data_IF_826509985095
#
_entry.id   IF_826509985095
#
_cell.length_a   1.000
_cell.length_b   1.000
_cell.length_c   1.000
_cell.angle_alpha   90.00
_cell.angle_beta   90.00
_cell.angle_gamma   90.00
#
_symmetry.space_group_name_H-M   'P 1'
#
loop_
_entity.id
_entity.type
_entity.pdbx_description
1 polymer ?
#
# COMPACT_ATOMS: atom_id res chain seq x y z
N UNK A 1 -34.62 51.28 -41.60
CA UNK A 1 -33.06 51.28 -40.80
C UNK A 1 -33.34 50.50 -39.56
N UNK A 2 -34.15 50.71 -38.61
CA UNK A 2 -34.40 50.52 -37.04
C UNK A 2 -34.53 48.71 -37.12
N UNK A 3 -35.15 47.92 -37.57
CA UNK A 3 -35.17 46.73 -38.01
C UNK A 3 -33.86 45.89 -37.62
N UNK A 4 -32.89 46.57 -38.57
CA UNK A 4 -31.35 45.87 -38.39
C UNK A 4 -30.87 46.03 -37.22
N UNK A 5 -30.72 47.22 -36.50
CA UNK A 5 -29.49 47.29 -35.50
C UNK A 5 -30.52 46.57 -34.04
N UNK A 6 -31.91 46.51 -34.09
CA UNK A 6 -32.55 45.73 -32.98
C UNK A 6 -32.30 44.15 -32.97
N UNK A 7 -32.10 44.20 -34.09
CA UNK A 7 -30.59 42.56 -34.38
C UNK A 7 -30.17 41.80 -33.86
N UNK A 8 -29.30 42.97 -34.37
CA UNK A 8 -27.85 42.96 -33.88
C UNK A 8 -27.28 43.45 -32.46
N UNK A 9 -28.14 43.92 -31.90
CA UNK A 9 -28.20 44.04 -30.56
C UNK A 9 -28.63 42.68 -29.65
N UNK A 10 -29.70 42.08 -29.93
CA UNK A 10 -30.26 41.07 -29.83
C UNK A 10 -28.82 39.92 -29.86
N UNK A 11 -27.87 39.65 -30.90
CA UNK A 11 -27.38 38.99 -31.12
C UNK A 11 -26.02 39.06 -29.95
N UNK A 12 -25.65 40.45 -29.99
CA UNK A 12 -24.49 40.56 -28.78
C UNK A 12 -24.69 40.49 -27.67
N UNK A 13 -26.13 40.69 -27.04
CA UNK A 13 -26.46 40.43 -25.87
C UNK A 13 -26.58 38.79 -26.03
N UNK A 14 -27.10 37.86 -26.36
CA UNK A 14 -27.03 36.42 -26.54
C UNK A 14 -25.86 35.92 -26.62
N UNK A 15 -24.28 36.57 -27.22
CA UNK A 15 -23.51 35.94 -27.63
C UNK A 15 -22.73 36.99 -26.02
N UNK A 16 -22.50 37.59 -25.36
CA UNK A 16 -22.00 37.91 -23.67
C UNK A 16 -22.86 37.11 -22.76
N UNK A 17 -24.07 36.66 -23.12
CA UNK A 17 -24.74 35.73 -21.92
C UNK A 17 -24.40 34.21 -22.29
N UNK A 18 -23.77 33.83 -23.41
CA UNK A 18 -23.19 32.38 -23.80
C UNK A 18 -21.81 32.44 -22.99
N UNK A 19 -20.84 33.50 -23.17
CA UNK A 19 -19.62 33.68 -22.98
C UNK A 19 -19.59 33.83 -21.76
N UNK A 20 -20.49 34.29 -20.26
CA UNK A 20 -20.29 34.41 -19.23
C UNK A 20 -20.94 33.00 -18.50
N UNK A 21 -22.13 32.49 -19.33
CA UNK A 21 -22.08 31.29 -18.93
C UNK A 21 -20.97 29.92 -19.19
N UNK A 22 -20.47 30.15 -20.12
CA UNK A 22 -18.99 29.32 -20.39
C UNK A 22 -18.20 29.66 -19.11
N UNK A 23 -17.34 31.17 -19.24
CA UNK A 23 -16.65 31.38 -18.10
C UNK A 23 -16.98 30.70 -16.38
N UNK A 24 -18.28 31.13 -16.55
CA UNK A 24 -18.98 30.92 -14.98
C UNK A 24 -18.84 29.10 -14.92
N UNK A 25 -18.96 28.10 -15.77
CA UNK A 25 -18.78 26.78 -15.87
C UNK A 25 -17.14 26.97 -16.26
N UNK A 26 -16.71 27.17 -16.40
CA UNK A 26 -14.74 26.86 -16.27
C UNK A 26 -14.52 27.04 -14.86
N UNK A 27 -14.98 28.33 -14.39
CA UNK A 27 -14.65 28.61 -13.14
C UNK A 27 -15.18 27.71 -12.03
N UNK A 28 -16.24 27.13 -12.35
CA UNK A 28 -16.97 26.56 -11.42
C UNK A 28 -15.85 25.30 -11.49
N UNK A 29 -16.03 24.43 -12.49
CA UNK A 29 -15.05 23.18 -12.30
C UNK A 29 -13.74 23.08 -12.32
N UNK A 30 -12.91 24.34 -12.20
CA UNK A 30 -11.67 24.46 -11.97
C UNK A 30 -11.47 24.50 -10.62
N UNK A 31 -12.63 25.45 -9.97
CA UNK A 31 -12.74 25.47 -8.49
C UNK A 31 -13.48 24.20 -7.90
N UNK A 32 -14.69 23.77 -7.58
CA UNK A 32 -14.67 22.87 -7.11
C UNK A 32 -14.50 21.23 -7.74
N UNK A 33 -14.10 20.88 -8.50
CA UNK A 33 -13.07 20.02 -9.27
C UNK A 33 -11.59 19.77 -8.69
N UNK A 34 -11.51 19.04 -7.96
CA UNK A 34 -9.81 19.15 -7.59
C UNK A 34 -9.43 18.56 -9.19
N UNK A 35 -8.44 19.25 -9.41
CA UNK A 35 -7.35 18.55 -10.69
C UNK A 35 -6.48 17.78 -10.06
N UNK A 36 -6.38 16.57 -10.92
CA UNK A 36 -5.41 15.57 -10.40
C UNK A 36 -4.10 15.99 -10.42
N UNK A 37 -3.59 16.85 -10.95
CA UNK A 37 -2.29 17.37 -10.59
C UNK A 37 -2.02 18.56 -9.72
N UNK A 38 -2.90 19.03 -8.89
CA UNK A 38 -3.49 19.70 -7.98
C UNK A 38 -3.31 18.65 -6.65
N UNK A 39 -3.82 17.25 -6.43
CA UNK A 39 -3.79 16.53 -5.39
C UNK A 39 -3.02 15.79 -6.16
N UNK A 40 -2.05 15.22 -6.86
CA UNK A 40 -0.55 14.89 -6.87
C UNK A 40 0.21 15.72 -6.12
N UNK A 41 -0.06 16.95 -6.39
CA UNK A 41 1.33 17.68 -5.90
C UNK A 41 1.32 18.28 -4.46
N UNK A 42 -0.01 17.73 -3.85
CA UNK A 42 -0.99 18.08 -2.69
C UNK A 42 -0.17 16.42 -1.74
N UNK A 43 -0.35 15.63 -2.22
CA UNK A 43 0.26 14.48 -1.67
C UNK A 43 1.83 14.64 -1.24
N UNK A 44 2.40 14.86 -2.55
CA UNK A 44 3.65 15.30 -2.46
C UNK A 44 4.33 15.82 -1.42
N UNK A 45 3.49 16.66 -1.37
CA UNK A 45 3.81 17.68 -0.09
C UNK A 45 3.42 17.30 1.44
N UNK A 46 2.38 17.08 1.61
CA UNK A 46 1.51 15.96 2.85
C UNK A 46 3.22 14.63 2.87
N UNK A 47 3.06 13.93 2.67
CA UNK A 47 4.37 13.24 2.27
C UNK A 47 5.66 13.88 2.47
N UNK A 48 6.35 14.63 1.91
CA UNK A 48 7.32 15.06 2.66
C UNK A 48 7.12 15.88 3.90
N UNK A 49 6.21 16.84 4.24
CA UNK A 49 6.13 16.59 5.77
C UNK A 49 6.03 15.81 6.68
N UNK A 50 5.33 14.47 6.57
CA UNK A 50 5.35 13.28 6.97
C UNK A 50 6.86 12.69 7.70
N UNK A 51 7.57 12.92 6.37
CA UNK A 51 9.53 12.26 6.04
C UNK A 51 9.80 13.21 7.13
N UNK A 52 9.71 14.90 6.67
CA UNK A 52 10.23 16.00 8.03
C UNK A 52 10.04 16.02 9.23
N UNK A 53 8.69 15.34 9.33
CA UNK A 53 8.43 15.08 11.03
C UNK A 53 9.47 13.88 11.90
N UNK A 54 9.02 12.43 10.53
CA UNK A 54 9.79 10.90 11.20
C UNK A 54 11.20 11.81 11.45
N UNK A 55 12.08 12.44 10.51
CA UNK A 55 13.46 13.10 10.42
C UNK A 55 13.73 14.02 11.99
N UNK A 56 12.81 15.04 12.15
CA UNK A 56 12.75 15.89 13.22
C UNK A 56 12.64 15.07 14.83
N UNK A 57 11.65 13.82 14.51
CA UNK A 57 11.36 13.09 15.95
C UNK A 57 12.53 11.93 15.97
N UNK A 58 13.31 12.18 14.90
CA UNK A 58 14.60 10.86 14.93
C UNK A 58 14.29 9.20 14.93
N UNK A 59 13.18 9.29 14.27
CA UNK A 59 12.41 7.85 14.19
C UNK A 59 13.22 6.80 13.31
N UNK A 60 13.48 5.89 14.18
CA UNK A 60 14.23 4.87 13.42
C UNK A 60 13.40 3.30 13.15
N UNK A 61 13.84 2.64 12.89
CA UNK A 61 13.20 1.37 12.75
C UNK A 61 12.95 0.50 13.89
N UNK A 62 11.67 -0.12 14.52
CA UNK A 62 11.79 -0.39 15.67
C UNK A 62 12.60 -1.51 15.70
N UNK A 63 12.72 -1.45 17.02
CA UNK A 63 12.97 -2.86 17.80
C UNK A 63 11.84 -4.01 17.02
N UNK A 64 12.26 -5.11 16.97
CA UNK A 64 11.25 -6.22 16.56
C UNK A 64 11.73 -7.17 17.60
N UNK A 65 11.00 -7.17 19.08
CA UNK A 65 11.18 -7.92 19.89
C UNK A 65 10.15 -8.75 20.60
N UNK A 66 9.73 -10.10 20.61
CA UNK A 66 8.53 -10.75 20.77
C UNK A 66 8.94 -11.80 21.68
N UNK A 67 8.01 -12.53 22.72
CA UNK A 67 8.59 -13.36 22.71
C UNK A 67 6.95 -14.51 23.04
N UNK A 68 5.92 -14.02 22.56
CA UNK A 68 4.67 -14.54 22.23
C UNK A 68 3.76 -14.03 21.02
N UNK A 69 2.49 -14.57 21.15
CA UNK A 69 1.62 -14.48 19.80
C UNK A 69 1.40 -12.65 19.64
N UNK A 70 1.17 -12.27 20.92
CA UNK A 70 0.92 -10.76 21.56
C UNK A 70 1.93 -10.10 21.05
N UNK A 71 2.94 -10.02 21.39
CA UNK A 71 4.03 -9.16 21.28
C UNK A 71 4.30 -9.12 20.23
N UNK A 72 4.11 -10.33 19.41
CA UNK A 72 4.65 -10.82 17.78
C UNK A 72 3.64 -9.74 17.05
N UNK A 73 2.59 -9.67 17.68
CA UNK A 73 1.56 -8.47 16.81
C UNK A 73 1.71 -7.03 16.94
N UNK A 74 1.78 -7.08 17.81
CA UNK A 74 2.84 -5.50 18.47
C UNK A 74 3.57 -5.01 17.70
N UNK A 75 4.87 -6.10 17.83
CA UNK A 75 6.09 -6.22 17.06
C UNK A 75 6.03 -5.57 15.44
N UNK A 76 5.35 -6.42 14.86
CA UNK A 76 4.81 -6.47 13.33
C UNK A 76 3.68 -5.27 13.55
N UNK A 77 3.04 -4.55 14.13
CA UNK A 77 2.11 -3.53 14.10
C UNK A 77 2.92 -2.07 14.02
N UNK A 78 4.20 -2.16 15.01
CA UNK A 78 5.20 -0.83 15.10
C UNK A 78 5.82 -0.81 13.89
N UNK A 79 6.15 -2.10 13.41
CA UNK A 79 6.99 -2.08 11.97
C UNK A 79 6.41 -1.54 11.03
N UNK A 80 5.17 -1.92 10.80
CA UNK A 80 4.15 -1.76 9.53
C UNK A 80 4.10 -0.34 9.48
N UNK A 81 3.89 0.61 10.74
CA UNK A 81 3.27 1.89 11.27
C UNK A 81 4.22 2.02 10.69
N UNK A 82 5.37 2.24 11.37
CA UNK A 82 7.04 2.54 10.50
C UNK A 82 7.07 3.23 9.58
N UNK A 83 7.00 1.94 8.60
CA UNK A 83 6.87 1.75 7.24
C UNK A 83 5.93 2.43 6.46
N UNK A 84 4.91 2.69 6.96
CA UNK A 84 3.61 3.14 6.30
C UNK A 84 3.93 5.17 6.57
N UNK A 85 4.98 5.39 7.78
CA UNK A 85 5.28 6.88 8.06
C UNK A 85 6.05 7.49 6.65
N UNK A 86 7.13 6.29 6.37
CA UNK A 86 8.52 6.38 5.74
C UNK A 86 7.69 5.70 3.83
N UNK A 87 6.64 5.67 3.79
CA UNK A 87 5.74 5.14 2.12
C UNK A 87 5.26 6.41 1.71
N UNK A 88 5.05 6.44 0.40
CA UNK A 88 4.00 7.16 -0.13
C UNK A 88 2.76 6.37 0.52
N UNK A 89 1.31 7.73 0.43
CA UNK A 89 0.14 7.15 0.87
C UNK A 89 -0.38 5.75 -0.12
N UNK A 90 0.02 6.41 -1.37
CA UNK A 90 -0.82 5.43 -1.93
C UNK A 90 -0.22 3.92 -2.64
N UNK A 91 1.37 4.02 -1.70
CA UNK A 91 1.85 2.50 -1.93
C UNK A 91 1.76 1.70 -0.18
N UNK A 92 1.35 2.61 0.50
CA UNK A 92 0.65 1.56 1.67
C UNK A 92 -0.06 0.78 2.19
N UNK A 93 0.20 -0.41 3.02
CA UNK A 93 -0.50 -1.88 2.90
C UNK A 93 -1.38 -1.63 4.23
N UNK A 94 -2.25 -2.38 4.71
CA UNK A 94 -3.24 -2.35 5.50
C UNK A 94 -2.35 -3.06 6.59
N UNK A 95 -2.34 -2.68 7.84
CA UNK A 95 -1.28 -3.24 9.15
C UNK A 95 -1.72 -4.80 9.25
N UNK A 96 -2.97 -4.79 9.21
CA UNK A 96 -4.18 -6.00 9.42
C UNK A 96 -3.51 -7.09 8.67
N UNK A 97 -3.84 -6.93 7.26
CA UNK A 97 -3.47 -7.66 5.97
C UNK A 97 -1.83 -8.35 6.56
N UNK A 98 -0.57 -7.19 6.73
CA UNK A 98 0.62 -7.51 6.98
C UNK A 98 1.06 -8.66 8.18
N UNK A 99 0.23 -7.93 9.19
CA UNK A 99 0.19 -8.34 10.73
C UNK A 99 -0.27 -10.39 10.04
N UNK A 100 -1.08 -10.39 9.72
CA UNK A 100 -1.95 -11.87 9.33
C UNK A 100 -0.90 -12.42 8.34
N UNK A 101 -0.69 -12.21 8.05
CA UNK A 101 0.38 -12.75 6.88
C UNK A 101 1.49 -12.55 7.16
N UNK A 102 2.14 -12.28 8.67
CA UNK A 102 2.98 -12.87 9.09
C UNK A 102 3.02 -13.23 10.06
N UNK A 103 1.90 -13.36 10.35
CA UNK A 103 1.54 -14.60 11.54
C UNK A 103 1.37 -16.24 10.74
N UNK A 104 0.69 -16.48 9.66
CA UNK A 104 0.65 -17.20 9.41
C UNK A 104 2.12 -18.29 8.72
N UNK A 105 2.31 -17.14 7.47
CA UNK A 105 3.92 -17.54 7.02
C UNK A 105 5.12 -17.82 8.08
N UNK A 106 5.42 -17.44 9.29
CA UNK A 106 6.15 -17.68 9.98
C UNK A 106 5.53 -18.41 11.40
N UNK A 107 4.50 -18.89 11.23
CA UNK A 107 4.03 -19.20 12.72
C UNK A 107 4.03 -18.48 13.87
N UNK A 108 3.67 -17.18 13.48
CA UNK A 108 3.93 -16.00 14.42
C UNK A 108 5.69 -16.16 14.98
N UNK A 109 6.29 -16.05 14.37
CA UNK A 109 7.57 -15.69 14.40
C UNK A 109 8.61 -17.03 14.57
N UNK A 110 7.79 -18.08 14.74
CA UNK A 110 8.68 -19.12 15.81
C UNK A 110 9.18 -20.11 14.61
N UNK A 111 9.07 -19.83 13.54
CA UNK A 111 9.30 -21.13 12.03
C UNK A 111 10.78 -21.07 12.53
N UNK A 112 11.73 -21.25 11.82
CA UNK A 112 13.03 -21.53 11.59
C UNK A 112 13.56 -20.75 10.94
N UNK A 113 12.89 -20.23 9.76
CA UNK A 113 13.54 -19.02 8.83
C UNK A 113 12.87 -17.93 9.54
N UNK A 114 12.33 -17.70 10.60
CA UNK A 114 11.73 -16.38 11.17
C UNK A 114 12.82 -15.75 12.25
N UNK A 115 13.59 -17.60 12.93
CA UNK A 115 14.24 -17.10 14.31
C UNK A 115 15.62 -17.33 13.78
N UNK A 116 16.28 -17.98 12.83
CA UNK A 116 17.36 -17.92 12.32
C UNK A 116 17.92 -16.84 11.32
N UNK A 117 16.43 -16.43 10.18
CA UNK A 117 17.00 -15.74 8.75
C UNK A 117 16.22 -14.27 9.27
N UNK A 118 15.38 -14.13 9.78
CA UNK A 118 14.53 -13.14 9.74
C UNK A 118 13.26 -12.92 8.95
N UNK A 119 12.91 -13.85 8.15
CA UNK A 119 12.28 -14.03 7.13
C UNK A 119 10.97 -14.17 7.72
N UNK A 120 10.05 -13.61 7.45
CA UNK A 120 8.49 -13.67 7.94
C UNK A 120 7.62 -14.18 7.20
N UNK A 121 7.84 -14.05 5.92
CA UNK A 121 7.21 -14.29 4.65
C UNK A 121 7.55 -15.38 3.41
N UNK A 122 8.72 -16.17 4.02
CA UNK A 122 9.23 -16.97 3.06
C UNK A 122 9.86 -16.59 1.61
N UNK A 123 10.07 -15.45 1.45
CA UNK A 123 10.44 -14.60 0.11
C UNK A 123 11.87 -15.71 -0.33
N UNK A 124 11.79 -16.14 -1.70
CA UNK A 124 12.83 -16.77 -2.29
C UNK A 124 13.14 -16.04 -3.00
N UNK A 125 14.71 -16.10 -3.42
CA UNK A 125 16.13 -15.76 -3.97
C UNK A 125 16.19 -16.63 -4.72
N UNK A 126 16.86 -16.93 -6.53
CA UNK A 126 17.64 -17.43 -7.03
C UNK A 126 18.92 -17.31 -7.38
N UNK A 127 19.14 -16.18 -6.76
CA UNK A 127 20.70 -15.23 -6.63
C UNK A 127 21.17 -15.93 -5.16
N UNK A 128 22.00 -17.07 -5.35
CA UNK A 128 22.56 -17.53 -4.34
C UNK A 128 24.15 -16.64 -3.86
N UNK A 129 24.28 -16.30 -4.75
CA UNK A 129 25.88 -15.95 -4.90
C UNK A 129 25.86 -14.88 -3.79
N UNK A 130 24.47 -13.85 -4.73
CA UNK A 130 24.85 -12.01 -3.94
C UNK A 130 23.55 -11.79 -2.80
N UNK A 131 22.52 -12.68 -2.74
CA UNK A 131 21.82 -12.60 -1.72
C UNK A 131 21.89 -13.74 -0.61
N UNK A 132 22.19 -13.10 0.79
CA UNK A 132 21.93 -14.25 2.19
C UNK A 132 20.13 -14.92 2.19
N UNK A 133 20.69 -16.19 2.02
CA UNK A 133 19.84 -16.84 2.28
C UNK A 133 19.66 -18.19 2.66
N UNK A 134 18.68 -18.65 3.15
CA UNK A 134 18.65 -20.17 4.29
C UNK A 134 18.24 -21.36 3.25
N UNK A 135 18.72 -22.72 2.87
CA UNK A 135 17.94 -23.53 2.17
C UNK A 135 16.94 -24.05 3.22
N UNK A 136 15.90 -24.76 2.83
CA UNK A 136 15.07 -25.54 3.50
C UNK A 136 15.36 -26.86 3.66
N UNK A 137 15.81 -27.98 5.16
CA UNK A 137 16.21 -28.66 5.35
C UNK A 137 15.68 -29.98 4.69
N UNK A 138 14.40 -29.79 4.22
CA UNK A 138 14.08 -30.95 3.20
C UNK A 138 14.38 -30.83 1.85
N UNK A 139 15.02 -30.02 1.41
CA UNK A 139 15.20 -30.22 0.10
C UNK A 139 16.76 -29.07 0.02
N UNK A 140 17.94 -29.78 0.55
CA UNK A 140 19.16 -28.34 0.51
C UNK A 140 19.62 -28.67 -0.63
N UNK A 141 19.61 -29.48 -2.05
CA UNK A 141 19.94 -29.10 -3.36
C UNK A 141 18.96 -27.98 -3.91
N UNK A 142 17.97 -27.38 -3.34
CA UNK A 142 17.11 -26.54 -4.27
C UNK A 142 18.09 -25.51 -4.90
N UNK A 143 17.41 -24.61 -6.05
CA UNK A 143 18.28 -23.81 -7.12
C UNK A 143 17.96 -22.43 -6.47
N UNK A 144 17.31 -22.26 -5.59
CA UNK A 144 16.41 -21.32 -4.88
C UNK A 144 16.80 -21.50 -3.04
N UNK A 145 16.88 -20.17 -2.29
CA UNK A 145 16.72 -20.32 -1.30
C UNK A 145 15.73 -19.07 -0.53
N UNK A 146 15.44 -19.20 0.50
CA UNK A 146 14.50 -18.31 1.26
C UNK A 146 15.67 -17.39 1.61
N UNK A 147 15.31 -16.03 1.34
CA UNK A 147 15.51 -14.13 1.98
C UNK A 147 16.28 -14.55 3.35
N UNK A 148 17.33 -14.09 3.76
CA UNK A 148 17.58 -13.65 4.83
C UNK A 148 17.15 -12.20 5.15
N UNK A 149 17.00 -11.47 6.29
CA UNK A 149 17.31 -9.99 5.95
C UNK A 149 18.01 -10.06 7.69
N UNK A 150 19.01 -8.85 8.03
CA UNK A 150 19.27 -7.72 9.12
C UNK A 150 18.21 -7.84 10.36
N UNK A 151 17.22 -7.52 9.88
CA UNK A 151 15.62 -7.31 11.01
C UNK A 151 14.19 -8.15 10.77
N UNK A 152 13.37 -8.84 11.38
CA UNK A 152 12.28 -8.90 10.58
C UNK A 152 11.62 -7.63 10.14
N UNK A 153 11.87 -6.79 10.73
CA UNK A 153 11.08 -5.31 10.31
C UNK A 153 11.62 -5.13 8.45
N UNK A 154 12.79 -5.56 8.13
CA UNK A 154 13.21 -5.50 6.60
C UNK A 154 12.50 -6.67 5.94
N UNK A 155 12.58 -8.05 6.60
CA UNK A 155 11.38 -8.43 5.79
C UNK A 155 10.02 -8.02 5.60
N UNK A 156 9.50 -7.59 6.17
CA UNK A 156 8.22 -7.00 6.43
C UNK A 156 8.04 -5.61 5.13
N UNK A 157 9.46 -5.09 5.33
CA UNK A 157 9.77 -4.34 3.54
C UNK A 157 9.71 -4.90 2.55
N UNK A 158 10.51 -5.51 2.62
CA UNK A 158 11.03 -6.20 1.25
C UNK A 158 9.39 -7.04 0.86
N UNK A 159 8.34 -7.59 1.61
CA UNK A 159 6.95 -7.81 1.59
C UNK A 159 6.34 -6.91 0.65
N UNK A 160 6.50 -5.47 1.67
CA UNK A 160 5.72 -4.64 1.30
C UNK A 160 6.17 -3.95 -0.13
N UNK A 161 7.56 -4.14 -0.90
CA UNK A 161 8.01 -3.49 -1.98
C UNK A 161 7.75 -4.82 -3.05
N UNK A 162 7.38 -5.87 -2.76
CA UNK A 162 6.79 -6.66 -3.67
C UNK A 162 5.32 -6.87 -3.92
N UNK A 163 4.28 -6.28 -3.25
CA UNK A 163 2.98 -5.70 -3.53
C UNK A 163 3.19 -4.94 -4.31
N UNK A 164 4.03 -3.83 -4.07
CA UNK A 164 4.15 -2.49 -5.01
C UNK A 164 4.81 -2.85 -6.37
N UNK A 165 5.50 -3.63 -6.49
CA UNK A 165 6.49 -3.59 -7.79
C UNK A 165 6.49 -5.04 -8.49
N UNK A 166 5.80 -6.09 -8.01
CA UNK A 166 5.71 -7.40 -8.80
C UNK A 166 4.30 -7.74 -9.62
N UNK A 167 4.98 -7.57 -10.82
CA UNK A 167 3.40 -7.58 -12.09
C UNK A 167 2.37 -8.31 -11.58
N UNK A 168 2.14 -9.64 -10.92
CA UNK A 168 1.35 -10.37 -10.65
C UNK A 168 0.56 -9.75 -9.39
N UNK A 169 0.86 -8.63 -8.53
CA UNK A 169 -0.10 -7.74 -7.91
C UNK A 169 -0.57 -6.42 -8.74
N UNK A 170 -0.73 -6.56 -9.61
CA UNK A 170 -1.35 -5.02 -10.55
C UNK A 170 -3.25 -4.68 -9.95
N UNK A 171 -3.37 -6.04 -9.77
CA UNK A 171 -5.31 -6.10 -9.38
C UNK A 171 -4.92 -5.64 -7.68
N UNK A 172 -4.74 -6.00 -6.95
CA UNK A 172 -4.05 -5.67 -5.21
C UNK A 172 -3.79 -4.18 -5.32
N UNK A 173 -2.80 -3.55 -6.05
CA UNK A 173 -2.82 -2.07 -6.30
C UNK A 173 -3.89 -1.21 -6.67
N UNK A 174 -4.81 -1.91 -7.88
CA UNK A 174 -5.51 -1.19 -8.26
C UNK A 174 -7.02 -1.21 -7.44
N UNK A 175 -7.14 -1.93 -6.92
CA UNK A 175 -8.31 -2.31 -5.92
C UNK A 175 -7.65 -1.54 -4.56
N UNK A 176 -6.70 -1.30 -4.10
CA UNK A 176 -5.75 -0.94 -2.84
C UNK A 176 -6.11 0.99 -3.41
N UNK A 177 -6.36 1.50 -5.02
CA UNK A 177 -6.53 3.12 -5.09
C UNK A 177 -7.66 2.98 -5.06
N UNK A 178 -8.97 2.45 -5.92
CA UNK A 178 -10.08 2.51 -5.54
C UNK A 178 -10.73 2.76 -3.91
N UNK A 179 -10.14 1.91 -3.03
CA UNK A 179 -10.34 2.19 -1.85
C UNK A 179 -9.32 3.34 -1.00
N UNK A 180 -8.73 3.86 -1.61
CA UNK A 180 -8.15 5.05 -0.87
C UNK A 180 -8.64 5.69 -1.42
N UNK A 181 -9.22 6.85 -2.90
CA UNK A 181 -10.36 7.14 -3.03
C UNK A 181 -11.72 7.12 -2.56
N UNK A 182 -12.60 5.70 -2.38
CA UNK A 182 -13.56 5.90 -1.39
C UNK A 182 -13.98 5.84 0.03
N UNK A 183 -12.44 5.84 0.84
CA UNK A 183 -11.72 6.10 2.05
C UNK A 183 -12.75 4.99 2.87
N UNK A 184 -12.82 3.63 1.76
CA UNK A 184 -13.54 2.34 2.34
C UNK A 184 -12.56 1.40 2.08
N UNK A 185 -12.25 0.43 3.17
CA UNK A 185 -11.39 -1.03 2.98
C UNK A 185 -12.11 -1.97 2.81
N UNK A 186 -12.75 -2.46 1.38
CA UNK A 186 -12.57 -3.62 1.00
C UNK A 186 -11.65 -4.92 1.17
N UNK A 187 -11.06 -5.51 2.40
CA UNK A 187 -10.02 -6.24 2.32
C UNK A 187 -10.60 -7.71 1.85
N UNK A 188 -12.07 -8.05 1.56
CA UNK A 188 -12.21 -9.25 0.82
C UNK A 188 -11.48 -9.12 -1.02
N UNK A 189 -11.80 -7.95 -1.62
CA UNK A 189 -11.86 -7.72 -2.70
C UNK A 189 -10.23 -7.70 -2.66
N UNK A 190 -9.55 -6.68 -1.76
CA UNK A 190 -8.30 -6.50 -1.93
C UNK A 190 -7.26 -7.63 -2.07
N UNK A 191 -7.58 -9.10 -1.09
CA UNK A 191 -7.08 -9.77 -1.01
C UNK A 191 -7.31 -10.69 -2.69
N UNK A 192 -8.02 -10.57 -2.84
CA UNK A 192 -8.35 -11.44 -4.44
C UNK A 192 -7.21 -10.81 -5.19
N UNK A 193 -6.70 -9.86 -5.30
CA UNK A 193 -5.36 -9.21 -5.96
C UNK A 193 -4.04 -10.24 -5.24
N UNK A 194 -4.09 -10.69 -4.57
CA UNK A 194 -2.76 -11.86 -3.75
C UNK A 194 -2.81 -13.21 -4.43
N UNK A 195 -3.62 -14.18 -4.90
CA UNK A 195 -3.53 -14.91 -5.11
C UNK A 195 -2.32 -15.78 -5.82
N UNK A 196 -1.41 -14.78 -6.47
CA UNK A 196 0.04 -15.27 -6.71
C UNK A 196 0.88 -15.43 -5.55
N UNK A 197 0.41 -14.84 -4.28
CA UNK A 197 1.19 -15.15 -3.28
C UNK A 197 1.07 -16.58 -2.81
N UNK A 198 -0.16 -17.62 -2.61
CA UNK A 198 -0.32 -18.67 -2.22
C UNK A 198 -0.99 -19.90 -3.28
N UNK A 199 -0.98 -21.14 -3.53
CA UNK A 199 -1.32 -22.00 -3.90
C UNK A 199 -2.57 -22.58 -3.96
N UNK A 200 -2.47 -22.22 -2.14
CA UNK A 200 -3.64 -22.66 -1.64
C UNK A 200 -5.37 -21.49 -2.03
N UNK A 201 -5.60 -22.45 -2.49
CA UNK A 201 -6.81 -21.50 -3.08
C UNK A 201 -7.75 -20.76 -1.53
N UNK A 202 -7.70 -21.33 -0.61
CA UNK A 202 -8.20 -20.54 0.35
C UNK A 202 -7.77 -19.38 1.37
N UNK A 203 -6.67 -19.14 0.83
CA UNK A 203 -5.50 -18.59 1.63
C UNK A 203 -6.37 -17.05 1.88
N UNK A 204 -6.96 -16.73 0.74
CA UNK A 204 -7.97 -15.34 1.16
C UNK A 204 -8.22 -15.42 2.10
N UNK A 205 -9.48 -16.31 2.73
CA UNK A 205 -10.39 -16.63 4.03
C UNK A 205 -9.53 -16.76 5.03
N UNK A 206 -8.48 -17.73 4.59
CA UNK A 206 -7.77 -17.86 6.07
C UNK A 206 -6.94 -16.44 6.42
N UNK A 207 -6.29 -15.72 5.78
CA UNK A 207 -6.01 -14.19 6.04
C UNK A 207 -7.50 -13.60 6.62
N UNK A 208 -8.29 -13.95 5.83
CA UNK A 208 -9.21 -12.86 6.91
C UNK A 208 -9.66 -13.52 8.17
N UNK A 209 -9.99 -14.79 7.90
CA UNK A 209 -10.33 -15.31 9.24
C UNK A 209 -9.34 -15.03 10.58
N UNK A 210 -8.16 -14.97 10.20
CA UNK A 210 -7.00 -14.59 11.12
C UNK A 210 -7.12 -13.49 11.48
N UNK A 211 -7.21 -12.56 10.83
CA UNK A 211 -7.13 -10.64 10.93
C UNK A 211 -8.52 -10.99 12.47
N UNK A 212 -10.06 -11.34 11.71
CA UNK A 212 -11.09 -11.37 12.74
C UNK A 212 -10.85 -11.97 13.96
N UNK A 213 -10.03 -13.89 13.93
CA UNK A 213 -9.87 -14.39 15.50
C UNK A 213 -8.83 -13.99 16.53
N UNK A 214 -7.71 -13.00 15.85
CA UNK A 214 -7.04 -12.27 16.65
C UNK A 214 -7.25 -10.55 16.78
N UNK A 215 -8.42 -9.96 16.14
CA UNK A 215 -8.58 -8.79 16.37
C UNK A 215 -7.71 -7.69 16.18
N UNK A 216 -7.26 -7.89 14.77
CA UNK A 216 -6.32 -7.26 14.31
C UNK A 216 -6.82 -6.03 13.61
N UNK A 217 -5.84 -4.67 14.21
CA UNK A 217 -6.06 -3.56 13.37
C UNK A 217 -6.95 -3.32 12.21
#
# INVERSE_FOLDING_TARGET
>A
MVKSTQTSIKLILWSTIVVAIIIGTAFVAGTFYPNYLTLDKLEDEIHKQELKVVESLGLKEPEFDFTDKTSFINATSKCVSYLNWTTDRSKRVPISIIIAMAGIESAWGTSRFAKEGNALFGVRTWDLENTPHMKAKGNPDATWGVKKYKTKCQSVKDMIRILNTHPAYELFRDVRAENLESGKWDYRRLLSGMTAWSTNPDYKEIILQTIVDNKLP
#
